data_IF_765635585621
#
_entry.id   IF_765635585621
#
_cell.length_a   1.000
_cell.length_b   1.000
_cell.length_c   1.000
_cell.angle_alpha   90.00
_cell.angle_beta   90.00
_cell.angle_gamma   90.00
#
_symmetry.space_group_name_H-M   'P 1'
#
loop_
_entity.id
_entity.type
_entity.pdbx_description
1 polymer ?
2 polymer ?
3 non-polymer ?
4 non-polymer ?
5 water ?
#
# COMPACT_ATOMS: atom_id res chain seq x y z
N UNK A 1 25.03 22.19 -1.17
CA UNK A 1 24.74 21.48 0.10
C UNK A 1 23.83 20.29 -0.21
N UNK A 2 22.86 20.04 0.67
CA UNK A 2 21.94 18.92 0.54
C UNK A 2 21.18 18.96 -0.79
N UNK A 3 20.81 20.16 -1.25
CA UNK A 3 19.72 20.32 -2.20
C UNK A 3 20.14 20.11 -3.65
N UNK A 4 21.39 20.50 -3.99
CA UNK A 4 21.85 20.36 -5.37
C UNK A 4 21.81 18.88 -5.75
N UNK A 5 22.35 18.04 -4.86
CA UNK A 5 22.44 16.61 -5.08
C UNK A 5 21.03 15.99 -5.06
N UNK A 6 20.12 16.54 -4.25
CA UNK A 6 18.75 16.07 -4.29
C UNK A 6 18.14 16.31 -5.67
N UNK A 7 18.33 17.51 -6.22
CA UNK A 7 17.80 17.85 -7.54
C UNK A 7 18.34 16.88 -8.60
N UNK A 8 19.63 16.53 -8.52
CA UNK A 8 20.25 15.71 -9.57
C UNK A 8 19.69 14.29 -9.57
N UNK A 9 19.66 13.70 -8.37
CA UNK A 9 19.05 12.41 -8.13
C UNK A 9 17.63 12.41 -8.70
N UNK A 10 16.81 13.41 -8.34
CA UNK A 10 15.44 13.46 -8.84
C UNK A 10 15.45 13.41 -10.36
N UNK A 11 16.34 14.19 -10.97
CA UNK A 11 16.40 14.31 -12.43
C UNK A 11 16.81 12.99 -13.08
N UNK A 12 17.77 12.28 -12.50
CA UNK A 12 18.18 10.99 -13.06
C UNK A 12 17.09 9.95 -12.86
N UNK A 13 16.37 9.95 -11.72
CA UNK A 13 15.22 9.08 -11.55
C UNK A 13 14.22 9.30 -12.68
N UNK A 14 13.97 10.57 -13.01
CA UNK A 14 13.02 10.88 -14.06
C UNK A 14 13.59 10.45 -15.41
N UNK A 15 14.90 10.72 -15.59
CA UNK A 15 15.53 10.45 -16.88
C UNK A 15 15.63 8.94 -17.08
N UNK A 16 15.96 8.20 -16.01
CA UNK A 16 15.95 6.75 -16.10
C UNK A 16 14.61 6.25 -16.63
N UNK A 17 13.50 6.80 -16.13
CA UNK A 17 12.19 6.29 -16.54
C UNK A 17 11.91 6.55 -18.02
N UNK A 18 12.23 7.74 -18.53
CA UNK A 18 11.79 8.08 -19.88
C UNK A 18 12.63 7.36 -20.93
N UNK A 19 13.75 6.76 -20.51
CA UNK A 19 14.64 6.01 -21.39
C UNK A 19 14.45 4.49 -21.23
N UNK A 20 13.38 4.05 -20.55
CA UNK A 20 13.07 2.62 -20.43
C UNK A 20 13.89 1.91 -19.34
N UNK A 21 14.31 2.65 -18.33
CA UNK A 21 15.02 2.08 -17.21
C UNK A 21 14.17 2.21 -15.95
N UNK A 22 12.91 1.77 -16.07
CA UNK A 22 11.93 1.79 -14.98
C UNK A 22 12.48 1.22 -13.67
N UNK A 23 13.11 0.06 -13.74
CA UNK A 23 13.53 -0.59 -12.52
C UNK A 23 14.58 0.25 -11.82
N UNK A 24 15.53 0.75 -12.61
CA UNK A 24 16.56 1.62 -12.05
C UNK A 24 15.89 2.86 -11.47
N UNK A 25 14.89 3.39 -12.18
CA UNK A 25 14.19 4.57 -11.67
C UNK A 25 13.65 4.28 -10.28
N UNK A 26 13.04 3.10 -10.12
CA UNK A 26 12.44 2.74 -8.85
C UNK A 26 13.48 2.67 -7.74
N UNK A 27 14.70 2.30 -8.11
CA UNK A 27 15.74 2.12 -7.11
C UNK A 27 16.27 3.48 -6.67
N UNK A 28 16.29 4.46 -7.60
CA UNK A 28 16.65 5.83 -7.26
C UNK A 28 15.53 6.45 -6.42
N UNK A 29 14.28 6.24 -6.82
CA UNK A 29 13.16 6.57 -5.92
C UNK A 29 13.51 6.21 -4.46
N UNK A 30 13.94 4.97 -4.24
CA UNK A 30 14.22 4.53 -2.88
C UNK A 30 15.31 5.36 -2.22
N UNK A 31 16.30 5.81 -3.01
CA UNK A 31 17.41 6.59 -2.49
C UNK A 31 16.90 7.96 -2.06
N UNK A 32 16.00 8.57 -2.85
CA UNK A 32 15.42 9.84 -2.48
C UNK A 32 14.76 9.73 -1.11
N UNK A 33 13.86 8.76 -0.95
CA UNK A 33 13.25 8.52 0.35
C UNK A 33 14.31 8.47 1.43
N UNK A 34 15.38 7.69 1.20
CA UNK A 34 16.37 7.44 2.24
C UNK A 34 17.09 8.76 2.57
N UNK A 35 17.43 9.50 1.52
CA UNK A 35 18.22 10.70 1.65
C UNK A 35 17.42 11.81 2.34
N UNK A 36 16.11 11.92 2.06
CA UNK A 36 15.32 13.01 2.60
C UNK A 36 14.86 12.74 4.03
N UNK A 37 14.58 11.48 4.35
CA UNK A 37 14.27 11.05 5.71
C UNK A 37 15.39 11.47 6.66
N UNK A 38 16.60 11.64 6.12
CA UNK A 38 17.83 11.68 6.90
C UNK A 38 18.14 13.11 7.37
N UNK A 39 19.11 13.21 8.29
CA UNK A 39 19.80 14.45 8.64
C UNK A 39 19.71 15.46 7.48
N UNK B 2 -25.81 -11.60 3.08
CA UNK B 2 -25.85 -12.86 3.88
C UNK B 2 -24.44 -13.45 4.03
N UNK B 3 -23.82 -13.82 2.92
CA UNK B 3 -22.44 -14.30 2.98
C UNK B 3 -21.54 -13.13 2.72
N UNK B 4 -20.46 -13.03 3.46
CA UNK B 4 -19.63 -11.84 3.37
C UNK B 4 -18.95 -11.78 2.00
N UNK B 5 -19.01 -10.63 1.28
CA UNK B 5 -18.43 -10.51 -0.05
C UNK B 5 -16.92 -10.27 -0.10
N UNK B 6 -16.14 -11.29 0.29
CA UNK B 6 -14.70 -11.20 0.24
C UNK B 6 -14.19 -11.42 -1.17
N UNK B 7 -14.83 -12.33 -1.91
CA UNK B 7 -14.47 -12.59 -3.30
C UNK B 7 -14.29 -11.26 -4.04
N UNK B 8 -15.22 -10.33 -3.85
CA UNK B 8 -15.22 -9.08 -4.60
C UNK B 8 -14.07 -8.16 -4.17
N UNK B 9 -13.54 -8.32 -2.95
CA UNK B 9 -12.35 -7.58 -2.54
C UNK B 9 -11.14 -8.21 -3.20
N UNK B 10 -10.95 -9.51 -2.98
CA UNK B 10 -9.76 -10.20 -3.43
C UNK B 10 -9.71 -10.30 -4.96
N UNK B 11 -10.88 -10.42 -5.61
CA UNK B 11 -10.93 -10.77 -7.04
C UNK B 11 -11.33 -9.58 -7.90
N UNK B 12 -11.31 -8.38 -7.34
CA UNK B 12 -11.58 -7.16 -8.11
C UNK B 12 -10.63 -7.07 -9.31
N UNK B 13 -11.12 -6.49 -10.41
CA UNK B 13 -10.39 -6.43 -11.66
C UNK B 13 -9.13 -5.59 -11.51
N UNK B 14 -9.30 -4.35 -11.03
CA UNK B 14 -8.17 -3.52 -10.63
C UNK B 14 -8.27 -3.15 -9.17
N UNK B 15 -7.12 -2.76 -8.60
CA UNK B 15 -6.99 -2.39 -7.21
C UNK B 15 -6.67 -0.91 -7.13
N UNK B 16 -6.70 -0.36 -5.92
CA UNK B 16 -6.40 1.05 -5.70
C UNK B 16 -4.89 1.26 -5.68
N UNK B 17 -4.47 2.52 -5.93
CA UNK B 17 -3.12 2.94 -5.65
C UNK B 17 -2.96 2.99 -4.15
N UNK B 18 -1.75 2.75 -3.69
CA UNK B 18 -1.55 2.62 -2.27
C UNK B 18 -1.78 3.98 -1.58
N UNK B 19 -1.37 5.10 -2.22
CA UNK B 19 -1.52 6.40 -1.55
C UNK B 19 -2.99 6.72 -1.42
N UNK B 20 -3.81 6.23 -2.37
CA UNK B 20 -5.25 6.41 -2.35
C UNK B 20 -5.94 5.10 -2.03
N UNK B 21 -5.54 4.47 -0.93
CA UNK B 21 -5.92 3.10 -0.69
C UNK B 21 -7.43 2.96 -0.49
N UNK B 22 -7.95 1.82 -0.91
CA UNK B 22 -9.38 1.56 -0.84
C UNK B 22 -9.72 0.89 0.50
N UNK B 23 -10.89 1.23 1.04
CA UNK B 23 -11.44 0.58 2.20
C UNK B 23 -12.86 0.09 1.92
N UNK B 24 -13.12 -1.20 2.21
CA UNK B 24 -14.45 -1.75 2.07
C UNK B 24 -14.92 -2.16 3.46
N UNK B 25 -16.11 -1.69 3.84
CA UNK B 25 -16.73 -2.07 5.10
C UNK B 25 -17.52 -3.36 4.87
N UNK B 26 -17.33 -4.34 5.75
CA UNK B 26 -18.03 -5.62 5.65
C UNK B 26 -18.90 -5.74 6.91
N UNK B 27 -20.20 -5.97 6.69
CA UNK B 27 -21.19 -5.94 7.77
C UNK B 27 -22.29 -6.96 7.50
N UNK B 28 -22.89 -7.51 8.58
CA UNK B 28 -24.17 -8.17 8.46
C UNK B 28 -24.09 -9.33 7.48
N UNK B 29 -23.22 -10.28 7.81
CA UNK B 29 -22.98 -11.37 6.89
C UNK B 29 -22.21 -12.47 7.63
N UNK B 30 -22.18 -13.66 7.02
CA UNK B 30 -21.38 -14.75 7.55
C UNK B 30 -20.12 -14.86 6.69
N UNK B 31 -19.03 -15.26 7.34
CA UNK B 31 -17.72 -15.27 6.73
C UNK B 31 -17.09 -16.65 6.94
N UNK B 32 -16.95 -17.45 5.87
CA UNK B 32 -15.96 -18.51 5.97
C UNK B 32 -14.65 -17.88 5.57
N UNK B 33 -13.68 -17.95 6.46
CA UNK B 33 -12.39 -17.38 6.16
C UNK B 33 -11.55 -18.47 5.56
N UNK B 34 -12.11 -19.23 4.65
CA UNK B 34 -11.35 -20.26 3.96
C UNK B 34 -11.42 -19.92 2.50
N UNK B 35 -12.58 -19.46 2.09
CA UNK B 35 -12.73 -19.02 0.74
C UNK B 35 -11.59 -18.07 0.47
N UNK B 36 -11.05 -17.51 1.53
CA UNK B 36 -9.96 -16.60 1.39
C UNK B 36 -8.69 -17.37 1.46
N UNK B 37 -8.51 -18.18 2.49
CA UNK B 37 -7.22 -18.82 2.66
C UNK B 37 -6.79 -19.52 1.36
N UNK B 38 -7.75 -19.84 0.51
CA UNK B 38 -7.43 -20.54 -0.71
C UNK B 38 -7.66 -19.72 -1.98
N UNK B 39 -8.07 -18.48 -1.82
CA UNK B 39 -8.31 -17.62 -2.98
C UNK B 39 -7.17 -17.77 -3.98
N UNK B 40 -5.96 -17.44 -3.53
CA UNK B 40 -4.78 -17.48 -4.38
C UNK B 40 -3.62 -18.06 -3.58
N UNK B 41 -2.50 -18.42 -4.26
CA UNK B 41 -1.22 -18.59 -3.58
C UNK B 41 -0.69 -17.24 -3.09
N UNK B 42 -0.63 -17.07 -1.77
CA UNK B 42 -0.19 -15.86 -1.11
C UNK B 42 1.31 -15.89 -0.82
N UNK B 43 1.90 -14.69 -0.90
CA UNK B 43 3.28 -14.44 -0.53
C UNK B 43 3.36 -13.93 0.91
N UNK B 44 2.22 -13.52 1.48
CA UNK B 44 2.20 -13.09 2.88
C UNK B 44 0.79 -13.35 3.44
N UNK B 45 0.73 -13.76 4.72
CA UNK B 45 -0.54 -14.00 5.40
C UNK B 45 -0.31 -14.02 6.91
N UNK B 46 -0.01 -12.86 7.48
CA UNK B 46 0.29 -12.75 8.90
C UNK B 46 -0.89 -12.07 9.60
N UNK B 47 -1.53 -12.80 10.53
CA UNK B 47 -2.48 -12.23 11.47
C UNK B 47 -1.79 -11.89 12.79
N UNK B 48 -2.30 -10.89 13.49
CA UNK B 48 -1.57 -10.33 14.62
C UNK B 48 -2.26 -10.67 15.94
N UNK B 49 -3.51 -10.23 16.12
CA UNK B 49 -4.28 -10.64 17.28
C UNK B 49 -4.67 -12.10 17.17
N UNK B 50 -5.50 -12.39 16.17
CA UNK B 50 -6.20 -13.66 16.08
C UNK B 50 -5.42 -14.57 15.14
N UNK B 51 -6.01 -15.72 14.78
CA UNK B 51 -5.51 -16.58 13.73
C UNK B 51 -6.69 -16.98 12.85
N UNK B 52 -6.44 -17.42 11.59
CA UNK B 52 -7.54 -17.82 10.70
C UNK B 52 -8.55 -18.82 11.25
N UNK B 53 -8.07 -19.95 11.78
CA UNK B 53 -8.98 -20.99 12.23
C UNK B 53 -9.84 -20.45 13.38
N UNK B 54 -9.19 -19.72 14.31
CA UNK B 54 -9.87 -19.02 15.41
C UNK B 54 -10.89 -18.00 14.89
N UNK B 55 -10.69 -17.49 13.66
CA UNK B 55 -11.56 -16.44 13.14
C UNK B 55 -12.91 -17.02 12.76
N UNK B 56 -12.93 -18.31 12.41
CA UNK B 56 -14.16 -18.92 11.95
C UNK B 56 -15.13 -19.08 13.14
N UNK B 57 -14.68 -18.82 14.37
CA UNK B 57 -15.54 -18.93 15.54
C UNK B 57 -16.05 -17.56 16.00
N UNK B 58 -15.45 -16.47 15.52
CA UNK B 58 -15.65 -15.18 16.18
C UNK B 58 -16.60 -14.30 15.39
N UNK B 59 -17.28 -13.42 16.14
CA UNK B 59 -18.17 -12.40 15.60
C UNK B 59 -17.57 -11.02 15.87
N UNK B 60 -17.73 -10.11 14.90
CA UNK B 60 -17.30 -8.74 15.04
C UNK B 60 -18.43 -7.83 14.63
N UNK B 61 -18.32 -6.56 15.02
CA UNK B 61 -19.28 -5.52 14.66
C UNK B 61 -19.16 -5.21 13.18
N UNK B 62 -17.91 -4.92 12.79
CA UNK B 62 -17.53 -4.60 11.42
C UNK B 62 -16.18 -5.24 11.12
N UNK B 63 -16.00 -5.65 9.86
CA UNK B 63 -14.68 -5.85 9.29
C UNK B 63 -14.45 -4.85 8.17
N UNK B 64 -13.22 -4.31 8.17
CA UNK B 64 -12.70 -3.43 7.15
C UNK B 64 -11.57 -4.14 6.40
N UNK B 65 -11.75 -4.18 5.08
CA UNK B 65 -10.78 -4.65 4.10
C UNK B 65 -10.18 -3.48 3.32
N UNK B 66 -8.96 -3.08 3.72
CA UNK B 66 -8.18 -2.12 2.94
C UNK B 66 -7.42 -2.86 1.86
N UNK B 67 -7.37 -2.32 0.63
CA UNK B 67 -6.69 -2.96 -0.48
C UNK B 67 -5.97 -1.94 -1.37
N UNK B 68 -4.83 -2.37 -1.92
CA UNK B 68 -4.00 -1.58 -2.81
C UNK B 68 -2.92 -2.43 -3.46
N UNK B 69 -2.09 -1.80 -4.31
CA UNK B 69 -0.93 -2.41 -4.94
C UNK B 69 0.35 -1.68 -4.55
N UNK B 70 1.36 -2.46 -4.13
CA UNK B 70 2.70 -1.97 -3.91
C UNK B 70 3.71 -2.90 -4.59
N UNK B 71 4.99 -2.56 -4.49
CA UNK B 71 6.07 -3.41 -4.97
C UNK B 71 6.26 -4.56 -4.02
N UNK B 72 6.66 -5.69 -4.59
CA UNK B 72 7.03 -6.84 -3.79
C UNK B 72 7.92 -6.51 -2.60
N UNK B 73 8.95 -5.68 -2.80
CA UNK B 73 9.90 -5.43 -1.71
C UNK B 73 9.31 -4.55 -0.61
N UNK B 74 8.14 -3.93 -0.89
CA UNK B 74 7.49 -3.01 0.03
C UNK B 74 6.50 -3.74 0.94
N UNK B 75 6.16 -4.98 0.59
CA UNK B 75 5.12 -5.72 1.29
C UNK B 75 5.43 -5.81 2.78
N UNK B 76 6.71 -5.96 3.12
CA UNK B 76 7.14 -6.11 4.49
C UNK B 76 6.91 -4.84 5.30
N UNK B 77 6.73 -3.70 4.62
CA UNK B 77 6.33 -2.48 5.33
C UNK B 77 4.89 -2.55 5.83
N UNK B 78 4.07 -3.44 5.27
CA UNK B 78 2.70 -3.52 5.73
C UNK B 78 2.65 -4.41 6.97
N UNK B 79 3.19 -3.87 8.06
CA UNK B 79 3.25 -4.55 9.35
C UNK B 79 3.42 -3.49 10.43
N UNK B 80 3.05 -3.80 11.68
CA UNK B 80 3.15 -2.85 12.79
C UNK B 80 4.60 -2.51 13.08
N UNK B 81 4.87 -1.24 13.43
CA UNK B 81 6.20 -0.80 13.82
C UNK B 81 7.19 -0.63 12.65
N UNK B 82 6.73 -0.75 11.40
CA UNK B 82 7.61 -0.64 10.24
C UNK B 82 7.85 0.82 9.89
N UNK B 83 8.98 1.10 9.23
CA UNK B 83 9.22 2.39 8.64
C UNK B 83 9.61 2.22 7.16
N UNK B 84 9.59 3.33 6.42
CA UNK B 84 9.88 3.28 5.00
C UNK B 84 8.89 4.11 4.20
N UNK B 85 9.07 4.09 2.87
CA UNK B 85 8.38 5.01 1.99
C UNK B 85 6.87 4.78 2.06
N UNK B 86 6.48 3.49 2.11
CA UNK B 86 5.08 3.10 2.17
C UNK B 86 4.53 3.32 3.58
N UNK B 87 5.20 2.83 4.62
CA UNK B 87 4.70 3.02 5.97
C UNK B 87 4.67 4.49 6.35
N UNK B 88 5.71 5.24 5.98
CA UNK B 88 5.81 6.64 6.36
C UNK B 88 4.73 7.42 5.61
N UNK B 89 4.55 7.23 4.29
CA UNK B 89 3.89 8.26 3.50
C UNK B 89 2.66 7.76 2.73
N UNK B 90 2.31 6.48 2.85
CA UNK B 90 1.22 5.95 2.04
C UNK B 90 0.18 5.19 2.84
N UNK B 91 0.61 4.20 3.64
CA UNK B 91 -0.32 3.37 4.41
C UNK B 91 0.36 2.86 5.68
N UNK B 92 -0.23 3.23 6.84
CA UNK B 92 0.43 3.04 8.12
C UNK B 92 -0.49 2.19 9.01
N UNK B 93 0.08 1.10 9.54
CA UNK B 93 -0.57 0.28 10.54
C UNK B 93 -0.17 0.77 11.93
N UNK B 94 -1.09 0.79 12.91
CA UNK B 94 -0.73 1.06 14.30
C UNK B 94 -0.05 -0.14 14.93
N UNK B 95 0.67 0.11 16.03
CA UNK B 95 1.48 -0.91 16.67
C UNK B 95 0.59 -1.98 17.31
N UNK B 96 -0.62 -1.59 17.72
CA UNK B 96 -1.54 -2.47 18.43
C UNK B 96 -2.54 -3.08 17.45
N UNK B 97 -2.08 -3.36 16.23
CA UNK B 97 -2.93 -3.90 15.19
C UNK B 97 -3.20 -5.38 15.45
N UNK B 98 -4.46 -5.81 15.32
CA UNK B 98 -4.79 -7.18 15.68
C UNK B 98 -5.43 -7.96 14.52
N UNK B 99 -5.50 -7.37 13.31
CA UNK B 99 -6.08 -8.04 12.16
C UNK B 99 -5.06 -8.84 11.34
N UNK B 100 -5.32 -8.98 10.03
CA UNK B 100 -4.49 -9.76 9.13
C UNK B 100 -4.01 -8.94 7.92
N UNK B 101 -2.73 -9.15 7.56
CA UNK B 101 -2.14 -8.65 6.33
C UNK B 101 -1.92 -9.81 5.36
N UNK B 102 -2.51 -9.69 4.16
CA UNK B 102 -2.50 -10.70 3.13
C UNK B 102 -1.93 -10.05 1.87
N UNK B 103 -0.89 -10.67 1.24
CA UNK B 103 -0.34 -10.20 -0.03
C UNK B 103 -0.18 -11.33 -1.05
N UNK B 104 -0.33 -11.03 -2.35
CA UNK B 104 0.05 -11.97 -3.40
C UNK B 104 0.58 -11.25 -4.64
N UNK B 105 1.36 -12.00 -5.45
CA UNK B 105 1.94 -11.50 -6.69
C UNK B 105 0.84 -11.22 -7.70
N UNK B 106 0.83 -10.04 -8.30
CA UNK B 106 -0.20 -9.76 -9.28
C UNK B 106 0.47 -9.36 -10.59
N UNK B 107 1.70 -9.84 -10.80
CA UNK B 107 2.44 -9.51 -12.01
C UNK B 107 1.57 -9.73 -13.25
N UNK B 108 0.82 -10.84 -13.29
CA UNK B 108 0.04 -11.15 -14.48
C UNK B 108 -1.08 -10.15 -14.69
N UNK B 109 -1.60 -9.55 -13.61
CA UNK B 109 -2.79 -8.71 -13.73
C UNK B 109 -2.43 -7.23 -13.91
N UNK B 110 -1.36 -6.80 -13.25
CA UNK B 110 -1.12 -5.38 -13.05
C UNK B 110 0.06 -4.89 -13.88
N UNK B 111 1.02 -5.77 -14.22
CA UNK B 111 2.12 -5.43 -15.12
C UNK B 111 1.61 -5.29 -16.56
N UNK B 112 2.20 -4.36 -17.30
CA UNK B 112 1.93 -4.19 -18.72
C UNK B 112 3.24 -3.99 -19.49
N UNK B 113 3.32 -4.45 -20.75
CA UNK B 113 4.59 -4.45 -21.48
C UNK B 113 5.31 -3.11 -21.52
N UNK B 114 4.60 -2.00 -21.78
CA UNK B 114 5.23 -0.69 -21.75
C UNK B 114 5.06 -0.05 -20.37
N UNK B 115 4.73 -0.85 -19.36
CA UNK B 115 4.66 -0.36 -18.00
C UNK B 115 3.28 0.19 -17.65
N UNK B 116 2.86 -0.07 -16.40
CA UNK B 116 1.59 0.39 -15.87
C UNK B 116 1.81 1.60 -14.97
N UNK B 117 1.40 2.76 -15.48
CA UNK B 117 1.64 4.05 -14.87
C UNK B 117 0.43 4.48 -14.05
N UNK B 118 -0.60 3.63 -13.98
CA UNK B 118 -1.84 3.93 -13.30
C UNK B 118 -1.79 3.73 -11.79
N UNK B 119 -0.86 2.89 -11.33
CA UNK B 119 -0.68 2.66 -9.92
C UNK B 119 0.35 3.65 -9.45
N UNK B 120 0.06 4.35 -8.33
CA UNK B 120 0.90 5.41 -7.81
C UNK B 120 1.30 5.17 -6.35
N UNK B 121 2.35 5.87 -5.92
CA UNK B 121 2.75 5.98 -4.53
C UNK B 121 3.21 7.41 -4.30
N UNK B 122 3.17 7.86 -3.03
CA UNK B 122 3.70 9.13 -2.58
C UNK B 122 5.17 8.99 -2.21
N UNK B 123 6.05 9.84 -2.79
CA UNK B 123 7.48 9.83 -2.55
C UNK B 123 7.90 10.89 -1.53
N UNK B 124 7.10 11.96 -1.41
CA UNK B 124 7.51 13.13 -0.66
C UNK B 124 6.44 13.50 0.34
N UNK B 125 6.82 13.60 1.63
CA UNK B 125 5.88 14.07 2.64
C UNK B 125 6.60 14.78 3.77
N UNK B 126 5.95 15.79 4.34
CA UNK B 126 6.56 16.56 5.41
C UNK B 126 6.65 15.77 6.70
N UNK B 127 5.77 14.78 6.91
CA UNK B 127 5.86 13.90 8.06
C UNK B 127 5.15 12.57 7.81
N UNK B 128 5.36 11.64 8.74
CA UNK B 128 4.77 10.30 8.70
C UNK B 128 3.25 10.35 8.91
N UNK B 129 2.51 9.52 8.17
CA UNK B 129 1.08 9.30 8.39
C UNK B 129 0.84 8.74 9.78
N UNK B 130 -0.33 9.05 10.33
CA UNK B 130 -0.79 8.38 11.53
C UNK B 130 -1.43 7.06 11.10
N UNK B 131 -1.61 6.08 12.00
CA UNK B 131 -2.26 4.84 11.62
C UNK B 131 -3.60 5.11 10.93
N UNK B 132 -3.73 4.51 9.74
CA UNK B 132 -4.95 4.49 8.95
C UNK B 132 -5.26 5.85 8.36
N UNK B 133 -4.30 6.79 8.36
CA UNK B 133 -4.52 8.03 7.62
C UNK B 133 -4.42 7.78 6.11
N UNK B 134 -5.21 8.54 5.33
CA UNK B 134 -5.19 8.50 3.89
C UNK B 134 -5.00 9.91 3.33
N UNK B 135 -3.79 10.20 2.83
CA UNK B 135 -3.45 11.50 2.26
C UNK B 135 -3.45 11.43 0.76
N UNK B 136 -4.45 12.12 0.18
CA UNK B 136 -4.67 12.15 -1.26
C UNK B 136 -4.33 13.51 -1.84
N UNK B 137 -3.57 14.31 -1.10
CA UNK B 137 -3.15 15.64 -1.55
C UNK B 137 -2.20 15.68 -2.72
N UNK B 138 -2.18 16.79 -3.42
CA UNK B 138 -1.31 16.95 -4.57
C UNK B 138 -0.49 18.22 -4.43
N UNK B 139 -0.38 18.74 -3.22
CA UNK B 139 0.46 19.90 -2.99
C UNK B 139 1.84 19.59 -3.56
N UNK B 140 2.39 20.52 -4.38
CA UNK B 140 3.79 20.45 -4.76
C UNK B 140 4.58 20.55 -3.46
N UNK B 141 5.58 19.68 -3.30
CA UNK B 141 6.36 19.62 -2.08
C UNK B 141 7.54 20.59 -2.16
N UNK B 142 7.86 21.22 -1.03
CA UNK B 142 8.92 22.21 -0.93
C UNK B 142 10.11 21.58 -0.24
N UNK B 143 11.22 21.39 -0.97
CA UNK B 143 12.37 20.71 -0.41
C UNK B 143 13.34 21.70 0.23
N UNK B 144 13.51 22.86 -0.38
CA UNK B 144 14.51 23.81 0.06
C UNK B 144 13.98 24.90 1.00
N UNK B 145 14.66 26.04 0.96
CA UNK B 145 14.32 27.14 1.85
C UNK B 145 13.43 28.14 1.11
N UNK B 146 13.30 27.96 -0.21
CA UNK B 146 12.48 28.83 -1.03
C UNK B 146 11.09 28.21 -1.19
N UNK B 147 10.02 29.01 -0.95
CA UNK B 147 8.65 28.54 -1.18
C UNK B 147 8.34 28.31 -2.66
N UNK B 148 7.50 27.31 -2.93
CA UNK B 148 7.24 26.83 -4.27
C UNK B 148 6.11 27.58 -4.95
N UNK B 149 5.19 28.10 -4.14
CA UNK B 149 4.03 28.84 -4.63
C UNK B 149 3.24 28.00 -5.64
N UNK B 150 3.00 26.73 -5.28
CA UNK B 150 2.22 25.83 -6.11
C UNK B 150 2.82 25.59 -7.50
N UNK B 151 4.14 25.80 -7.64
CA UNK B 151 4.84 25.64 -8.91
C UNK B 151 5.88 24.53 -8.80
N UNK B 152 5.84 23.61 -9.77
CA UNK B 152 6.80 22.52 -9.85
C UNK B 152 8.15 23.04 -10.35
N UNK B 153 9.22 22.73 -9.64
CA UNK B 153 10.55 23.12 -10.10
C UNK B 153 11.67 22.80 -9.13
N UNK B 154 12.77 23.51 -9.25
CA UNK B 154 13.90 23.31 -8.36
C UNK B 154 13.51 23.21 -6.89
N UNK B 155 13.77 22.08 -6.26
CA UNK B 155 13.44 21.88 -4.86
C UNK B 155 11.94 21.97 -4.66
N UNK B 156 11.20 21.81 -5.73
CA UNK B 156 9.75 21.86 -5.72
C UNK B 156 9.19 20.73 -6.57
N UNK B 157 8.89 19.61 -5.94
CA UNK B 157 8.50 18.45 -6.69
C UNK B 157 7.11 17.93 -6.50
N UNK B 158 6.55 17.39 -7.56
CA UNK B 158 5.29 16.72 -7.44
C UNK B 158 5.51 15.65 -6.40
N UNK B 159 4.49 15.33 -5.62
CA UNK B 159 4.71 14.40 -4.51
C UNK B 159 4.54 12.93 -4.87
N UNK B 160 3.81 12.64 -5.95
CA UNK B 160 3.50 11.27 -6.34
C UNK B 160 4.38 10.82 -7.52
N UNK B 161 4.63 9.51 -7.59
CA UNK B 161 5.25 8.84 -8.72
C UNK B 161 4.41 7.64 -9.09
N UNK B 162 4.45 7.26 -10.37
CA UNK B 162 3.88 6.01 -10.85
C UNK B 162 4.88 4.87 -10.71
N UNK B 163 4.36 3.64 -10.59
CA UNK B 163 5.22 2.47 -10.42
C UNK B 163 5.75 1.96 -11.76
N UNK B 164 4.96 2.03 -12.83
CA UNK B 164 5.41 1.65 -14.16
C UNK B 164 5.70 0.15 -14.30
N UNK B 165 4.83 -0.67 -13.70
CA UNK B 165 5.09 -2.10 -13.56
C UNK B 165 5.19 -2.75 -14.95
N UNK B 166 6.25 -3.55 -15.16
CA UNK B 166 6.41 -4.34 -16.37
C UNK B 166 6.65 -5.79 -16.02
N UNK B 167 6.21 -6.75 -16.86
CA UNK B 167 6.25 -8.17 -16.51
C UNK B 167 7.66 -8.69 -16.32
N UNK B 168 8.65 -8.04 -16.94
CA UNK B 168 10.02 -8.52 -16.95
C UNK B 168 10.83 -8.01 -15.78
N UNK B 169 10.23 -7.23 -14.86
CA UNK B 169 11.00 -6.74 -13.72
C UNK B 169 11.29 -7.92 -12.80
N UNK B 170 12.35 -7.80 -11.97
CA UNK B 170 12.57 -8.72 -10.86
C UNK B 170 11.36 -8.70 -9.94
N UNK B 171 11.23 -9.75 -9.10
CA UNK B 171 9.99 -9.99 -8.38
C UNK B 171 9.79 -8.93 -7.31
N UNK B 172 10.89 -8.43 -6.73
CA UNK B 172 10.85 -7.38 -5.73
C UNK B 172 10.25 -6.07 -6.25
N UNK B 173 10.31 -5.87 -7.58
CA UNK B 173 9.83 -4.69 -8.28
C UNK B 173 8.56 -5.01 -9.06
N UNK B 174 8.03 -6.21 -8.86
CA UNK B 174 6.76 -6.59 -9.45
C UNK B 174 5.65 -6.17 -8.48
N UNK B 175 4.44 -5.98 -9.00
CA UNK B 175 3.30 -5.52 -8.19
C UNK B 175 2.73 -6.67 -7.38
N UNK B 176 2.38 -6.35 -6.14
CA UNK B 176 1.68 -7.26 -5.24
C UNK B 176 0.39 -6.58 -4.82
N UNK B 177 -0.70 -7.36 -4.85
CA UNK B 177 -1.97 -6.95 -4.29
C UNK B 177 -1.94 -7.23 -2.80
N UNK B 178 -2.43 -6.25 -2.03
CA UNK B 178 -2.45 -6.36 -0.58
C UNK B 178 -3.87 -6.14 -0.07
N UNK B 179 -4.27 -6.99 0.89
CA UNK B 179 -5.51 -6.85 1.62
C UNK B 179 -5.20 -6.84 3.11
N UNK B 180 -5.62 -5.75 3.77
CA UNK B 180 -5.51 -5.62 5.20
C UNK B 180 -6.94 -5.73 5.77
N UNK B 181 -7.15 -6.77 6.59
CA UNK B 181 -8.40 -6.97 7.31
C UNK B 181 -8.25 -6.44 8.72
N UNK B 182 -9.16 -5.53 9.11
CA UNK B 182 -9.27 -5.06 10.49
C UNK B 182 -10.62 -5.51 11.07
N UNK B 183 -10.58 -5.96 12.31
CA UNK B 183 -11.69 -6.61 12.97
C UNK B 183 -12.16 -5.72 14.11
N UNK B 184 -13.36 -5.17 14.01
CA UNK B 184 -13.78 -4.14 14.95
C UNK B 184 -14.79 -4.71 15.95
N UNK B 185 -14.53 -4.49 17.24
CA UNK B 185 -15.40 -4.89 18.33
C UNK B 185 -15.84 -3.66 19.14
N UNK B 186 -17.00 -3.10 18.79
CA UNK B 186 -17.59 -1.98 19.51
C UNK B 186 -18.52 -2.52 20.60
N UNK B 187 -19.19 -1.65 21.37
CA UNK B 187 -20.29 -2.08 22.23
C UNK B 187 -21.59 -2.03 21.45
N UNK B 188 -21.89 -3.12 20.74
CA UNK B 188 -22.91 -3.14 19.72
C UNK B 188 -23.12 -4.58 19.26
N UNK B 189 -24.22 -4.90 18.57
CA UNK B 189 -24.46 -6.25 18.07
C UNK B 189 -23.41 -6.56 17.01
N UNK B 190 -22.66 -7.66 17.24
CA UNK B 190 -21.70 -8.22 16.30
C UNK B 190 -22.41 -8.88 15.13
N UNK B 191 -22.36 -8.24 13.96
CA UNK B 191 -23.11 -8.66 12.78
C UNK B 191 -22.24 -9.42 11.79
N UNK B 192 -20.94 -9.61 12.08
CA UNK B 192 -20.04 -10.30 11.17
C UNK B 192 -19.46 -11.50 11.88
N UNK B 193 -19.94 -12.69 11.49
CA UNK B 193 -19.67 -13.90 12.26
C UNK B 193 -18.92 -14.92 11.43
N UNK B 194 -17.85 -15.46 12.02
CA UNK B 194 -17.23 -16.69 11.55
C UNK B 194 -18.23 -17.85 11.40
N UNK B 195 -17.92 -18.78 10.46
CA UNK B 195 -18.90 -19.73 9.97
C UNK B 195 -19.16 -20.86 10.96
N UNK B 196 -18.36 -20.95 12.04
CA UNK B 196 -18.53 -21.96 13.07
C UNK B 196 -18.77 -21.30 14.44
N UNK B 197 -19.52 -20.18 14.44
CA UNK B 197 -19.93 -19.52 15.67
C UNK B 197 -21.38 -19.91 16.01
N UNK B 198 -21.84 -19.46 17.19
CA UNK B 198 -23.19 -19.71 17.72
C UNK B 198 -23.79 -20.98 17.11
#
# INVERSE_FOLDING_TARGET
DKLWILQKIYEIMVRLDEEGHGEASLMVSDLIYEFMKRD
TNLCPFHEVFNATTFASVYAWNRKRISNCVADYSVIYNFAPFSAFKCYGVSPTKLNDLCFTNVYADSFVIRGNEVSQIAPGQTGNIADYNYKLPDDFTGCVIAWNSNKLDSKPSGNYNYLYRLFRKSKLKPFERDISTEIYQAGNKPCNGVAGPNCYSPLRSYGFRPTYGVGHQPYRVVVLSFELLHAPATVCGSNSENLYFQGSHHHHHHHHHHGLNDIFEAQKIEWHE
#
